data_IF_357126096599
#
_entry.id   IF_357126096599
#
_cell.length_a   1.000
_cell.length_b   1.000
_cell.length_c   1.000
_cell.angle_alpha   90.00
_cell.angle_beta   90.00
_cell.angle_gamma   90.00
#
_symmetry.space_group_name_H-M   'P 1'
#
loop_
_entity.id
_entity.type
_entity.pdbx_description
1 polymer ?
#
# COMPACT_ATOMS: atom_id res chain seq x y z
N UNK A 1 -12.19 -10.60 5.16
CA UNK A 1 -11.45 -9.33 4.42
C UNK A 1 -10.36 -10.40 3.38
N UNK A 2 -9.63 -10.91 3.14
CA UNK A 2 -8.54 -11.46 2.49
C UNK A 2 -8.50 -10.96 0.64
N UNK A 3 -9.49 -10.47 0.31
CA UNK A 3 -9.44 -9.70 -1.22
C UNK A 3 -8.60 -8.34 -0.86
N UNK A 4 -9.33 -7.31 0.14
CA UNK A 4 -8.60 -6.72 0.32
C UNK A 4 -7.31 -6.23 0.54
N UNK A 5 -6.80 -6.60 1.75
CA UNK A 5 -5.11 -7.15 1.81
C UNK A 5 -4.34 -7.74 0.69
N UNK A 6 -4.83 -8.80 -0.38
CA UNK A 6 -4.47 -8.94 -1.76
C UNK A 6 -4.04 -7.73 -2.54
N UNK A 7 -4.90 -7.14 -2.51
CA UNK A 7 -4.92 -5.98 -3.16
C UNK A 7 -4.00 -4.89 -3.42
N UNK A 8 -3.80 -4.46 -1.94
CA UNK A 8 -2.65 -3.60 -1.59
C UNK A 8 -1.60 -4.38 -1.96
N UNK A 9 -1.07 -6.00 -1.46
CA UNK A 9 -0.59 -6.12 -2.20
C UNK A 9 0.39 -6.85 -3.25
N UNK A 10 -1.08 -6.87 -4.51
CA UNK A 10 -0.23 -6.32 -5.57
C UNK A 10 -0.01 -5.18 -6.15
N UNK A 11 -0.89 -4.48 -5.68
CA UNK A 11 -0.69 -3.08 -5.57
C UNK A 11 1.23 -2.46 -5.51
N UNK A 12 1.40 -2.88 -4.38
CA UNK A 12 2.85 -2.82 -4.16
C UNK A 12 4.00 -3.33 -4.69
N UNK A 13 3.82 -4.66 -5.60
CA UNK A 13 4.75 -5.33 -6.14
C UNK A 13 4.35 -4.85 -7.34
N UNK A 14 3.30 -4.26 -7.90
CA UNK A 14 3.24 -3.06 -9.34
C UNK A 14 4.15 -1.81 -9.25
N UNK A 15 4.20 -1.48 -8.41
CA UNK A 15 5.10 -0.29 -8.12
C UNK A 15 6.20 -0.15 -8.22
N UNK A 16 6.63 -1.03 -7.10
CA UNK A 16 8.39 -1.52 -7.46
C UNK A 16 8.48 -1.99 -8.55
N UNK A 17 8.31 -2.87 -9.63
CA UNK A 17 8.17 -3.02 -10.75
C UNK A 17 8.18 -2.18 -11.87
N UNK A 18 7.32 -1.00 -11.44
CA UNK A 18 7.13 0.73 -12.42
C UNK A 18 8.34 1.13 -11.96
N UNK A 19 8.83 0.95 -11.00
CA UNK A 19 10.15 2.01 -10.42
C UNK A 19 11.17 1.36 -11.39
N UNK A 20 11.22 -0.33 -11.60
CA UNK A 20 12.41 -0.89 -12.33
C UNK A 20 12.57 -0.09 -13.53
N UNK A 21 11.14 -0.26 -14.14
CA UNK A 21 11.16 -0.17 -15.83
C UNK A 21 10.83 1.56 -16.04
N UNK A 22 11.02 2.15 -15.20
CA UNK A 22 10.90 3.94 -15.37
C UNK A 22 12.68 4.11 -15.72
N UNK A 23 12.69 4.62 -17.10
CA UNK A 23 14.11 5.38 -17.74
C UNK A 23 13.71 6.60 -17.09
N UNK A 24 12.65 7.57 -17.12
CA UNK A 24 12.56 8.30 -16.94
C UNK A 24 12.69 9.45 -15.66
N UNK A 25 13.22 10.60 -14.82
CA UNK A 25 13.33 11.08 -13.49
C UNK A 25 11.79 11.53 -13.91
N UNK A 26 10.66 11.77 -14.23
CA UNK A 26 9.47 11.74 -14.05
C UNK A 26 8.65 10.77 -13.78
N UNK A 27 9.09 9.71 -14.19
CA UNK A 27 8.20 8.36 -14.20
C UNK A 27 8.55 7.75 -12.91
N UNK A 28 10.04 7.86 -12.52
CA UNK A 28 10.48 7.00 -11.28
C UNK A 28 10.24 8.21 -10.35
N UNK A 29 9.65 9.50 -10.18
CA UNK A 29 9.14 10.22 -8.80
C UNK A 29 7.65 9.87 -9.24
N UNK A 30 6.60 9.81 -10.33
CA UNK A 30 5.42 9.36 -9.93
C UNK A 30 5.14 7.93 -8.86
N UNK A 31 5.94 6.92 -9.73
CA UNK A 31 6.11 5.55 -8.87
C UNK A 31 6.91 5.45 -8.08
N UNK A 32 7.22 6.09 -7.36
CA UNK A 32 7.93 6.75 -6.14
C UNK A 32 6.74 7.09 -4.99
N UNK A 33 6.05 8.18 -5.44
CA UNK A 33 5.00 8.33 -4.74
C UNK A 33 3.99 7.34 -4.38
N UNK A 34 3.71 6.82 -5.55
CA UNK A 34 2.78 5.52 -5.95
C UNK A 34 3.10 4.51 -5.01
N UNK A 35 4.05 4.62 -4.72
CA UNK A 35 4.56 2.94 -3.83
C UNK A 35 4.67 3.63 -2.51
N UNK A 36 5.38 5.17 -1.99
CA UNK A 36 4.92 5.37 -0.54
C UNK A 36 3.40 5.41 -0.45
N UNK A 37 2.54 5.55 -1.20
CA UNK A 37 0.97 5.55 -0.92
C UNK A 37 0.58 4.07 -0.53
N UNK A 38 1.09 3.18 -1.07
CA UNK A 38 0.47 1.76 -1.44
C UNK A 38 1.15 1.47 0.33
N UNK A 39 2.72 1.74 0.99
CA UNK A 39 3.33 1.77 2.34
C UNK A 39 2.03 1.96 2.91
N UNK A 40 1.78 3.05 2.88
CA UNK A 40 0.68 3.74 3.91
C UNK A 40 -0.51 3.68 3.93
N UNK A 41 -0.78 3.02 2.80
CA UNK A 41 -2.31 2.00 2.96
C UNK A 41 -2.40 0.65 3.26
N UNK A 42 -1.02 0.21 3.25
CA UNK A 42 -0.60 -0.99 3.51
C UNK A 42 -0.72 -1.02 5.62
N UNK A 43 -0.26 -0.27 5.87
CA UNK A 43 0.03 0.04 7.51
C UNK A 43 -1.49 0.44 7.93
N UNK A 44 -2.64 1.40 6.99
CA UNK A 44 -3.61 1.70 6.98
C UNK A 44 -4.70 0.33 7.49
N UNK A 45 -4.40 -0.43 6.40
CA UNK A 45 -5.29 -1.29 6.24
C UNK A 45 -4.99 -2.57 7.98
N UNK A 46 -4.10 -2.55 8.60
CA UNK A 46 -3.79 -3.15 9.40
C UNK A 46 -4.15 -2.22 10.92
N UNK A 47 -4.66 -0.80 10.77
CA UNK A 47 -4.78 -0.51 12.06
C UNK A 47 -6.70 -0.25 11.74
N UNK A 48 -7.60 -0.56 10.65
CA UNK A 48 -8.66 -0.91 10.51
C UNK A 48 -9.40 -2.22 10.90
N UNK A 49 -8.21 -2.77 11.08
CA UNK A 49 -8.29 -4.36 11.01
C UNK A 49 -7.81 -4.61 13.14
N UNK A 50 -7.07 -3.49 13.55
CA UNK A 50 -6.89 -3.63 15.43
C UNK A 50 -7.56 -2.84 15.79
N UNK A 51 -8.61 -1.93 15.06
CA UNK A 51 -9.88 -1.36 15.59
C UNK A 51 -11.30 -2.38 16.41
N UNK A 52 -11.06 -3.46 15.55
CA UNK A 52 -12.14 -4.67 16.11
C UNK A 52 -12.50 -4.69 17.05
N UNK A 53 -10.42 -5.10 18.28
CA UNK A 53 -10.30 -5.62 19.21
C UNK A 53 -10.58 -4.09 20.56
N UNK A 54 -10.47 -2.90 19.93
CA UNK A 54 -10.81 -1.41 20.85
C UNK A 54 -12.12 -0.98 20.97
N UNK A 55 -13.35 -2.20 20.49
CA UNK A 55 -14.52 -1.60 21.28
C UNK A 55 -14.84 -2.88 22.33
N UNK A 56 -14.30 -3.35 23.05
CA UNK A 56 -14.29 -4.40 23.79
C UNK A 56 -13.90 -3.79 25.34
N UNK A 57 -13.36 -2.66 25.35
CA UNK A 57 -13.06 -1.82 26.08
C UNK A 57 -13.70 -0.32 26.67
N UNK A 58 -14.62 0.12 26.54
CA UNK A 58 -15.69 1.09 26.72
C UNK A 58 -16.98 -0.04 27.67
#
# INVERSE_FOLDING_TARGET
NLPRFYLYLTLFMFSMLGIVLADNTILMYVFWELTSVSSFLLISYWYNNGDSQFGAMQ
#
